data_IF_668556722597
#
_entry.id   IF_668556722597
#
_cell.length_a   1.000
_cell.length_b   1.000
_cell.length_c   1.000
_cell.angle_alpha   90.00
_cell.angle_beta   90.00
_cell.angle_gamma   90.00
#
_symmetry.space_group_name_H-M   'P 1'
#
loop_
_entity.id
_entity.type
_entity.pdbx_description
1 polymer ?
#
# COMPACT_ATOMS: atom_id res chain seq x y z
N UNK A 1 9.78 2.00 -24.18
CA UNK A 1 8.56 1.41 -23.85
C UNK A 1 8.69 2.70 -22.72
N UNK A 2 8.07 3.50 -22.52
CA UNK A 2 7.68 4.70 -21.37
C UNK A 2 7.84 3.80 -20.06
N UNK A 3 8.74 3.98 -18.78
CA UNK A 3 8.15 3.36 -17.49
C UNK A 3 7.12 3.98 -17.11
N UNK A 4 6.14 2.95 -16.94
CA UNK A 4 5.20 3.75 -16.12
C UNK A 4 5.14 3.88 -14.89
N UNK A 5 4.54 5.05 -14.76
CA UNK A 5 4.99 5.86 -13.34
C UNK A 5 4.27 5.29 -11.88
N UNK A 6 5.40 4.79 -11.00
CA UNK A 6 5.25 4.18 -9.94
C UNK A 6 4.32 5.40 -8.56
N UNK A 7 3.23 5.60 -7.95
CA UNK A 7 3.49 6.08 -6.97
C UNK A 7 3.33 5.60 -5.59
N UNK A 8 4.34 5.57 -4.91
CA UNK A 8 4.90 4.91 -3.68
C UNK A 8 4.62 5.82 -2.48
N UNK A 9 3.84 5.02 -1.23
CA UNK A 9 3.33 5.21 -0.14
C UNK A 9 4.20 4.94 1.46
N UNK A 10 4.06 5.11 2.53
CA UNK A 10 4.32 4.48 3.90
C UNK A 10 3.09 4.32 4.25
N UNK A 11 1.87 5.20 3.89
CA UNK A 11 0.75 5.83 4.74
C UNK A 11 -0.17 4.56 4.23
N UNK A 12 -0.50 3.63 5.81
CA UNK A 12 -0.78 2.17 5.84
C UNK A 12 -2.65 2.27 5.59
N UNK A 13 -3.56 3.82 6.22
CA UNK A 13 -4.06 3.63 5.96
C UNK A 13 -4.89 4.06 4.10
N UNK A 14 -4.27 5.07 3.53
CA UNK A 14 -4.55 5.19 2.26
C UNK A 14 -4.32 4.11 1.29
N UNK A 15 -3.24 2.96 1.19
CA UNK A 15 -2.53 1.90 0.60
C UNK A 15 -4.17 0.72 1.07
N UNK A 16 -4.58 0.74 2.58
CA UNK A 16 -5.82 -0.41 2.45
C UNK A 16 -6.82 0.35 2.25
N UNK A 17 -7.38 1.39 1.88
CA UNK A 17 -8.26 2.15 1.24
C UNK A 17 -8.68 1.81 0.16
N UNK A 18 -7.26 2.52 -0.82
CA UNK A 18 -6.74 2.16 -2.24
C UNK A 18 -6.64 0.42 -2.81
N UNK A 19 -6.75 -0.07 -1.67
CA UNK A 19 -6.69 -1.55 -2.00
C UNK A 19 -8.01 -2.34 -1.87
N UNK A 20 -8.89 -1.80 -1.26
CA UNK A 20 -10.26 -1.75 -1.22
C UNK A 20 -11.09 -1.33 -2.56
N UNK A 21 -11.09 -0.11 -2.74
CA UNK A 21 -11.64 0.85 -3.89
C UNK A 21 -11.45 0.02 -5.47
N UNK A 22 -10.08 -0.59 -4.91
CA UNK A 22 -9.33 -0.80 -6.15
C UNK A 22 -9.38 -2.39 -6.73
N UNK A 23 -10.01 -3.14 -5.49
CA UNK A 23 -9.61 -4.66 -5.62
C UNK A 23 -8.43 -4.61 -5.90
N UNK A 24 -6.69 -3.87 -6.33
CA UNK A 24 -5.73 -4.49 -5.93
C UNK A 24 -4.91 -4.66 -5.05
N UNK A 25 -3.82 -5.05 -4.80
CA UNK A 25 -2.49 -5.18 -3.84
C UNK A 25 -1.15 -4.31 -4.14
N UNK A 26 -0.74 -3.42 -2.97
CA UNK A 26 0.66 -3.08 -3.77
C UNK A 26 1.37 -3.89 -4.34
N UNK A 27 2.44 -3.88 -4.79
CA UNK A 27 3.99 -4.07 -4.66
C UNK A 27 4.27 -3.31 -3.59
N UNK A 28 5.42 -4.02 -3.08
CA UNK A 28 6.70 -3.55 -2.03
C UNK A 28 7.75 -3.61 -2.00
N UNK A 29 8.43 -2.28 -1.26
CA UNK A 29 9.66 -1.99 -1.84
C UNK A 29 10.30 -2.05 -0.61
N UNK A 30 11.30 -2.33 0.03
CA UNK A 30 11.95 -2.20 1.36
C UNK A 30 13.02 -1.11 1.47
N UNK A 31 12.78 0.39 1.74
CA UNK A 31 13.80 1.70 1.51
C UNK A 31 13.97 2.01 3.24
N UNK A 32 15.24 2.26 3.23
CA UNK A 32 15.90 2.57 4.71
C UNK A 32 14.69 1.83 5.87
N UNK A 33 14.82 0.58 5.72
CA UNK A 33 14.22 -0.39 6.96
C UNK A 33 13.09 0.13 6.93
N UNK A 34 12.32 1.05 6.00
CA UNK A 34 10.54 1.10 5.80
C UNK A 34 10.67 0.33 4.51
N UNK A 35 8.97 -0.14 4.87
CA UNK A 35 8.36 -1.08 3.82
C UNK A 35 7.86 0.40 3.45
N UNK A 36 7.34 0.17 2.11
CA UNK A 36 6.75 1.36 1.37
C UNK A 36 5.87 0.31 0.19
N UNK A 37 4.47 0.87 -0.08
CA UNK A 37 3.50 0.20 -0.58
C UNK A 37 3.71 0.94 -2.08
N UNK A 38 3.75 0.38 -2.61
CA UNK A 38 4.04 0.72 -4.58
C UNK A 38 2.72 0.74 -5.50
N UNK A 39 2.08 1.54 -6.26
CA UNK A 39 0.92 1.66 -7.11
C UNK A 39 1.45 1.57 -8.73
N UNK A 40 1.28 1.21 -9.67
CA UNK A 40 0.77 1.51 -10.86
C UNK A 40 -0.07 2.71 -10.73
N UNK A 41 0.62 4.07 -11.61
CA UNK A 41 -0.33 5.24 -11.83
C UNK A 41 -1.73 5.14 -12.83
N UNK A 42 -2.52 5.33 -12.48
CA UNK A 42 -3.50 5.41 -13.21
C UNK A 42 -4.29 6.38 -12.63
N UNK A 43 -5.76 6.60 -13.86
CA UNK A 43 -6.79 7.16 -13.39
C UNK A 43 -7.43 7.07 -12.24
N UNK A 44 -7.56 5.79 -11.92
CA UNK A 44 -8.54 5.05 -11.24
C UNK A 44 -7.43 5.12 -9.60
N UNK A 45 -6.65 4.83 -9.67
CA UNK A 45 -5.69 5.30 -8.44
C UNK A 45 -5.36 6.67 -7.81
N UNK A 46 -5.47 8.05 -9.09
CA UNK A 46 -6.25 9.26 -8.74
C UNK A 46 -7.43 9.20 -7.97
N UNK A 47 -8.63 8.80 -8.71
CA UNK A 47 -9.65 8.94 -8.38
C UNK A 47 -9.82 7.64 -6.94
N UNK A 48 -9.26 7.04 -6.60
CA UNK A 48 -9.30 6.40 -5.54
C UNK A 48 -8.82 7.15 -4.36
N UNK A 49 -7.47 7.39 -4.14
CA UNK A 49 -6.65 8.56 -3.45
C UNK A 49 -7.85 10.12 -3.45
N UNK A 50 -8.30 10.71 -4.24
CA UNK A 50 -9.36 11.58 -4.11
C UNK A 50 -10.83 11.54 -3.40
N UNK A 51 -11.19 9.43 -3.48
CA UNK A 51 -12.41 9.49 -2.60
C UNK A 51 -11.82 9.27 -1.07
N UNK A 52 -10.94 8.35 -0.90
CA UNK A 52 -10.45 8.50 0.72
C UNK A 52 -10.12 10.27 1.52
N UNK A 53 -9.57 10.76 0.29
CA UNK A 53 -9.53 12.55 1.07
C UNK A 53 -10.82 12.75 1.38
N UNK A 54 -12.02 12.40 0.29
CA UNK A 54 -13.26 13.35 0.55
C UNK A 54 -14.28 12.34 1.35
N UNK A 55 -13.97 11.40 2.14
CA UNK A 55 -14.13 10.99 3.37
C UNK A 55 -15.37 9.86 3.03
N UNK A 56 -15.08 8.66 1.66
CA UNK A 56 -16.09 7.70 0.89
C UNK A 56 -16.29 6.81 1.97
N UNK A 57 -17.44 6.49 2.14
CA UNK A 57 -17.88 5.26 2.97
C UNK A 57 -17.16 4.46 2.85
N UNK A 58 -16.38 3.59 3.34
CA UNK A 58 -15.99 2.14 3.39
C UNK A 58 -16.13 1.25 4.58
N UNK A 59 -16.42 0.15 4.13
CA UNK A 59 -16.77 -0.90 5.28
C UNK A 59 -15.76 -1.62 6.23
N UNK A 60 -16.22 -0.67 7.35
CA UNK A 60 -15.65 -1.01 8.82
C UNK A 60 -14.67 -1.99 9.22
N UNK A 61 -15.68 -3.65 8.55
CA UNK A 61 -14.82 -4.31 9.08
C UNK A 61 -13.37 -4.61 8.11
N UNK A 62 -13.94 -4.80 6.14
CA UNK A 62 -13.28 -4.52 5.53
C UNK A 62 -12.05 -3.99 5.56
N UNK A 63 -12.34 -2.26 5.97
CA UNK A 63 -11.34 -1.72 5.99
C UNK A 63 -10.36 -2.31 7.11
N UNK A 64 -10.45 -2.66 8.15
CA UNK A 64 -9.61 -3.13 9.40
C UNK A 64 -9.04 -4.39 8.99
N UNK A 65 -9.90 -5.25 8.55
CA UNK A 65 -9.18 -6.65 7.74
C UNK A 65 -8.17 -6.24 7.02
N UNK A 66 -7.95 -5.04 6.11
CA UNK A 66 -6.91 -4.50 5.38
C UNK A 66 -6.10 -3.99 5.89
N UNK A 67 -6.06 -3.48 6.81
CA UNK A 67 -4.97 -2.72 7.66
C UNK A 67 -4.18 -3.73 8.45
N UNK A 68 -5.06 -4.74 8.82
CA UNK A 68 -4.07 -5.81 9.60
C UNK A 68 -3.57 -6.81 8.72
N UNK A 69 -3.71 -6.68 7.08
CA UNK A 69 -3.07 -7.48 6.20
C UNK A 69 -1.68 -6.75 6.12
N UNK A 70 -1.69 -5.48 5.69
CA UNK A 70 -1.04 -4.69 4.85
C UNK A 70 -0.05 -4.22 6.08
N UNK A 71 -0.39 -3.84 7.28
CA UNK A 71 0.34 -4.09 8.83
C UNK A 71 1.12 -5.31 8.67
N UNK A 72 0.80 -6.50 8.51
CA UNK A 72 1.49 -7.78 8.54
C UNK A 72 2.79 -7.83 7.63
N UNK A 73 2.37 -7.35 6.38
CA UNK A 73 3.07 -7.71 4.90
C UNK A 73 4.57 -6.28 5.42
N UNK A 74 4.18 -5.09 5.98
CA UNK A 74 4.82 -4.38 6.14
C UNK A 74 5.86 -4.82 6.82
N UNK A 75 5.84 -5.11 8.53
CA UNK A 75 7.06 -5.90 9.42
C UNK A 75 7.51 -7.23 8.78
N UNK A 76 6.62 -8.21 8.23
CA UNK A 76 7.54 -9.12 7.34
C UNK A 76 8.60 -8.92 6.68
N UNK A 77 7.92 -8.15 5.87
CA UNK A 77 9.71 -7.71 4.32
C UNK A 77 9.91 -6.95 5.17
N UNK A 78 10.44 -5.94 6.38
CA UNK A 78 11.42 -5.26 6.88
C UNK A 78 12.21 -6.31 7.85
N UNK A 79 11.38 -7.44 8.67
CA UNK A 79 12.31 -8.25 9.15
C UNK A 79 13.23 -9.07 7.91
N UNK A 80 12.70 -9.51 7.07
CA UNK A 80 13.22 -9.96 6.34
C UNK A 80 14.35 -9.55 5.80
N UNK A 81 14.30 -8.42 5.27
CA UNK A 81 15.17 -7.41 4.60
C UNK A 81 16.48 -7.50 5.84
N UNK A 82 16.09 -7.10 6.68
CA UNK A 82 17.03 -7.01 8.22
C UNK A 82 17.82 -8.09 8.54
N UNK A 83 17.35 -9.59 8.35
CA UNK A 83 17.69 -10.82 8.54
C UNK A 83 18.81 -11.13 7.05
N UNK A 84 18.41 -10.88 5.93
CA UNK A 84 19.52 -10.98 4.38
C UNK A 84 20.47 -10.11 4.65
N UNK A 85 20.54 -8.79 5.72
CA UNK A 85 21.99 -7.99 5.57
C UNK A 85 22.56 -8.60 7.08
N UNK A 86 22.25 -9.74 7.83
CA UNK A 86 23.25 -10.49 8.53
C UNK A 86 24.34 -10.99 8.09
N UNK A 87 24.57 -11.64 6.83
CA UNK A 87 25.35 -12.67 6.02
C UNK A 87 26.53 -12.02 5.38
#
# INVERSE_FOLDING_TARGET
MERAKEFTTSDLYLTSAISILLKIKPDFIVKNNRTLFVFQVSNDLYQAMSDFNSGVAINAYDFSQMIKRMRSEMITRRDMKNNNGRH
#
